data_IF_172534469007
#
_entry.id   IF_172534469007
#
_cell.length_a   1.000
_cell.length_b   1.000
_cell.length_c   1.000
_cell.angle_alpha   90.00
_cell.angle_beta   90.00
_cell.angle_gamma   90.00
#
_symmetry.space_group_name_H-M   'P 1'
#
loop_
_entity.id
_entity.type
_entity.pdbx_description
1 polymer ?
#
# COMPACT_ATOMS: atom_id res chain seq x y z
N UNK A 1 -3.13 -12.13 -2.10
CA UNK A 1 -3.40 -11.16 -2.83
C UNK A 1 -2.87 -10.17 -2.77
N UNK A 2 -3.30 -9.51 -1.45
CA UNK A 2 -2.82 -8.38 -0.75
C UNK A 2 -1.25 -8.11 -0.50
N UNK A 3 -0.29 -9.22 -0.72
CA UNK A 3 1.03 -9.05 -0.39
C UNK A 3 1.81 -9.25 -2.13
N UNK A 4 1.03 -9.23 -3.21
CA UNK A 4 1.35 -9.51 -4.67
C UNK A 4 1.58 -7.68 -4.54
N UNK A 5 0.19 -6.86 -4.23
CA UNK A 5 0.57 -5.31 -4.59
C UNK A 5 1.90 -5.10 -3.82
N UNK A 6 2.93 -5.02 -3.13
CA UNK A 6 4.30 -4.77 -2.79
C UNK A 6 4.00 -3.94 -1.38
N UNK A 7 2.88 -3.40 -1.05
CA UNK A 7 3.28 -2.44 -0.29
C UNK A 7 4.10 -2.55 1.02
N UNK A 8 4.40 -3.67 1.73
CA UNK A 8 5.47 -4.08 2.49
C UNK A 8 6.97 -3.65 2.01
N UNK A 9 7.45 -3.97 1.00
CA UNK A 9 8.46 -3.77 0.28
C UNK A 9 8.72 -2.13 0.09
N UNK A 10 7.32 -1.44 -0.38
CA UNK A 10 7.77 0.30 -0.89
C UNK A 10 7.36 0.35 0.85
N UNK A 11 7.18 0.68 1.70
CA UNK A 11 6.74 0.76 2.67
C UNK A 11 8.09 0.52 3.53
N UNK A 12 9.02 -0.05 3.76
CA UNK A 12 10.17 -0.02 4.19
C UNK A 12 11.17 0.36 3.37
N UNK A 13 11.25 0.95 1.89
CA UNK A 13 11.64 1.59 1.52
C UNK A 13 11.05 2.78 1.17
N UNK A 14 10.28 3.19 1.61
CA UNK A 14 9.38 4.60 1.28
C UNK A 14 10.31 5.44 2.01
N UNK A 15 11.18 5.19 3.31
CA UNK A 15 12.19 6.21 3.53
C UNK A 15 13.18 6.33 2.81
N UNK A 16 13.64 5.72 2.43
CA UNK A 16 15.05 5.62 1.38
C UNK A 16 14.61 6.25 0.25
N UNK A 17 13.49 6.28 -0.44
CA UNK A 17 13.27 6.71 -1.42
C UNK A 17 12.87 8.76 -1.10
N UNK A 18 12.65 8.86 0.02
CA UNK A 18 12.13 10.32 0.86
C UNK A 18 13.46 10.61 0.90
N UNK A 19 14.53 10.15 1.25
CA UNK A 19 15.86 10.40 2.14
C UNK A 19 16.60 11.04 0.37
N UNK A 20 16.42 10.26 0.07
CA UNK A 20 17.45 10.63 -1.63
C UNK A 20 16.61 12.05 -2.26
N UNK A 21 15.68 11.84 -2.45
CA UNK A 21 14.71 13.20 -2.86
C UNK A 21 14.96 14.24 -2.16
N UNK A 22 14.02 14.06 -0.87
CA UNK A 22 13.39 15.56 0.36
C UNK A 22 14.80 15.23 1.49
N UNK A 23 15.35 15.33 1.83
CA UNK A 23 16.51 14.96 3.17
C UNK A 23 15.95 15.43 4.19
N UNK A 24 15.48 17.43 4.47
CA UNK A 24 14.28 17.62 5.14
C UNK A 24 13.29 17.26 5.63
N UNK A 25 12.34 16.34 4.66
CA UNK A 25 11.34 15.89 5.33
C UNK A 25 11.19 14.73 5.91
N UNK A 26 12.29 13.86 5.51
CA UNK A 26 12.37 12.34 5.69
C UNK A 26 12.07 12.38 7.17
N UNK A 27 12.34 13.23 7.81
CA UNK A 27 12.18 13.06 9.83
C UNK A 27 10.35 12.52 9.56
N UNK A 28 9.80 13.17 8.48
CA UNK A 28 8.24 13.22 8.92
C UNK A 28 7.55 12.47 7.99
N UNK A 29 8.40 11.57 7.31
CA UNK A 29 7.68 11.22 6.08
C UNK A 29 6.99 9.73 6.50
N UNK A 30 7.63 9.44 7.56
CA UNK A 30 6.36 8.12 8.36
C UNK A 30 4.91 8.92 8.89
N UNK A 31 5.70 9.67 9.70
CA UNK A 31 3.90 10.87 10.26
C UNK A 31 3.21 11.08 9.21
N UNK A 32 3.55 11.66 8.27
CA UNK A 32 2.65 11.75 6.92
C UNK A 32 1.94 10.69 6.12
N UNK A 33 2.56 9.92 5.96
CA UNK A 33 2.44 8.49 5.61
C UNK A 33 1.44 7.72 6.34
N UNK A 34 1.49 7.72 7.38
CA UNK A 34 0.30 7.56 8.63
C UNK A 34 -0.77 8.00 9.01
N UNK A 35 -0.32 9.11 8.91
CA UNK A 35 -1.64 10.22 9.08
C UNK A 35 -2.72 10.47 7.68
N UNK A 36 -2.11 10.74 6.88
CA UNK A 36 -3.01 10.41 5.44
C UNK A 36 -3.49 8.58 5.42
N UNK A 37 -2.96 8.09 5.63
CA UNK A 37 -3.30 6.69 5.83
C UNK A 37 -5.02 6.56 7.07
N UNK A 38 -4.80 6.45 7.78
CA UNK A 38 -5.79 6.77 9.21
C UNK A 38 -6.72 7.19 8.63
N UNK A 39 -6.82 8.76 8.17
CA UNK A 39 -7.65 9.68 7.72
C UNK A 39 -8.43 8.86 6.29
N UNK A 40 -7.72 8.10 5.20
CA UNK A 40 -8.20 6.76 4.27
C UNK A 40 -9.03 6.34 5.18
N UNK A 41 -8.55 5.54 5.94
CA UNK A 41 -9.14 4.77 6.67
C UNK A 41 -10.74 4.90 7.23
N UNK A 42 -10.45 5.67 8.20
CA UNK A 42 -12.20 6.47 8.25
C UNK A 42 -13.13 7.11 7.00
N UNK A 43 -12.78 7.82 6.02
CA UNK A 43 -13.14 7.51 4.95
C UNK A 43 -13.70 6.42 4.51
N UNK A 44 -12.84 5.78 4.82
CA UNK A 44 -13.61 4.49 3.95
C UNK A 44 -14.60 3.56 4.84
N UNK A 45 -14.65 3.89 6.16
CA UNK A 45 -15.57 3.04 7.04
C UNK A 45 -16.91 3.91 6.60
N UNK A 46 -16.99 5.04 6.15
CA UNK A 46 -18.33 5.55 5.24
C UNK A 46 -18.44 5.18 3.75
N UNK A 47 -17.44 4.78 3.32
CA UNK A 47 -17.60 4.48 1.85
C UNK A 47 -17.85 2.78 1.84
N UNK A 48 -17.65 2.39 2.72
CA UNK A 48 -17.57 0.95 2.36
C UNK A 48 -19.27 0.16 2.91
N UNK A 49 -20.53 1.39 3.19
CA UNK A 49 -21.48 0.89 3.94
C UNK A 49 -22.46 1.40 2.10
N UNK A 50 -21.94 2.16 1.74
CA UNK A 50 -22.26 2.98 0.39
C UNK A 50 -22.32 1.89 -0.98
N UNK A 51 -20.61 1.32 -1.01
CA UNK A 51 -20.06 0.57 -2.15
C UNK A 51 -19.70 -1.08 -1.51
N UNK A 52 -20.66 -1.86 -2.21
CA UNK A 52 -20.26 -3.09 -2.45
C UNK A 52 -18.70 -3.38 -1.74
N UNK A 53 -18.32 -4.52 -0.60
CA UNK A 53 -16.75 -4.36 -0.55
C UNK A 53 -16.13 -4.95 -1.69
N UNK A 54 -16.96 -6.13 -2.77
CA UNK A 54 -16.10 -6.37 -3.54
C UNK A 54 -15.93 -5.92 -4.88
N UNK A 55 -16.78 -4.40 -5.29
CA UNK A 55 -15.98 -3.72 -5.94
C UNK A 55 -14.80 -2.85 -5.55
N UNK A 56 -15.08 -2.45 -4.43
CA UNK A 56 -14.04 -1.47 -3.42
C UNK A 56 -12.46 -2.28 -3.62
N UNK A 57 -12.78 -3.55 -3.59
CA UNK A 57 -11.57 -4.93 -3.59
C UNK A 57 -11.03 -4.83 -5.25
N UNK A 58 -11.76 -4.81 -6.12
CA UNK A 58 -11.06 -4.94 -7.50
C UNK A 58 -10.74 -3.69 -7.65
N UNK A 59 -11.66 -2.36 -7.60
CA UNK A 59 -11.22 -1.09 -8.64
C UNK A 59 -9.46 -0.70 -7.29
N UNK A 60 -9.67 -1.06 -6.30
CA UNK A 60 -8.27 -0.60 -5.58
C UNK A 60 -7.34 -1.79 -6.01
N UNK A 61 -7.69 -2.41 -6.29
CA UNK A 61 -6.32 -3.67 -6.44
C UNK A 61 -6.07 -3.35 -7.84
N UNK A 62 -6.60 -2.69 -8.93
CA UNK A 62 -6.93 -2.30 -10.09
C UNK A 62 -5.43 -0.82 -10.05
N UNK A 63 -6.42 -0.02 -9.49
CA UNK A 63 -5.30 0.87 -9.40
C UNK A 63 -4.22 1.34 -8.70
N UNK A 64 -4.04 0.53 -7.43
CA UNK A 64 -2.42 -0.12 -6.87
C UNK A 64 -1.78 -0.33 -7.93
N UNK A 65 -2.03 -1.50 -8.70
CA UNK A 65 -1.53 -2.30 -9.67
C UNK A 65 -0.68 -1.07 -10.89
N UNK A 66 -1.87 -0.21 -11.66
CA UNK A 66 -1.31 1.19 -12.19
C UNK A 66 -0.40 2.38 -11.72
N UNK A 67 -0.61 2.72 -10.30
CA UNK A 67 0.66 3.36 -9.23
C UNK A 67 2.04 2.47 -9.57
N UNK A 68 2.11 1.14 -9.20
CA UNK A 68 3.16 0.31 -9.18
C UNK A 68 3.87 0.48 -9.77
N UNK A 69 3.00 0.41 -11.70
CA UNK A 69 3.55 0.29 -12.25
C UNK A 69 4.64 1.88 -12.93
N UNK A 70 3.88 2.93 -12.75
CA UNK A 70 4.04 4.21 -12.53
C UNK A 70 5.43 4.58 -11.24
N UNK A 71 5.03 4.14 -10.33
CA UNK A 71 6.05 3.91 -9.37
C UNK A 71 7.79 3.26 -10.09
N UNK A 72 7.96 2.30 -10.61
CA UNK A 72 8.50 1.61 -11.25
C UNK A 72 8.84 2.70 -12.53
N UNK A 73 8.36 3.21 -12.83
CA UNK A 73 8.77 3.61 -14.36
C UNK A 73 9.39 5.09 -13.60
N UNK A 74 8.68 5.58 -13.19
CA UNK A 74 9.43 7.38 -12.43
C UNK A 74 10.65 6.94 -11.14
N UNK A 75 10.82 5.83 -10.79
CA UNK A 75 11.94 5.45 -9.61
C UNK A 75 13.71 5.12 -10.59
N UNK A 76 13.09 4.98 -12.54
CA UNK A 76 14.18 4.66 -13.53
C UNK A 76 14.43 6.18 -14.04
N UNK A 77 14.00 7.08 -13.48
CA UNK A 77 14.42 8.46 -14.06
C UNK A 77 14.82 9.10 -12.86
N UNK A 78 15.96 9.50 -11.89
CA UNK A 78 17.15 10.11 -11.87
C UNK A 78 17.42 11.86 -12.11
N UNK A 79 15.77 12.43 -12.12
CA UNK A 79 15.72 14.02 -12.50
C UNK A 79 15.13 14.18 -10.95
N UNK A 80 15.56 15.63 -10.80
CA UNK A 80 14.93 16.62 -9.27
C UNK A 80 13.34 16.57 -9.69
N UNK A 81 12.77 16.59 -11.23
CA UNK A 81 11.34 16.37 -11.21
C UNK A 81 10.78 15.15 -10.71
N UNK A 82 11.61 14.26 -11.30
CA UNK A 82 11.24 12.73 -10.68
C UNK A 82 10.91 12.15 -9.34
N UNK A 83 11.55 12.73 -8.61
CA UNK A 83 11.92 12.70 -7.34
C UNK A 83 10.43 13.52 -6.60
N UNK A 84 9.89 14.56 -6.65
CA UNK A 84 8.97 15.28 -6.17
C UNK A 84 7.65 14.20 -6.53
N UNK A 85 7.47 13.98 -8.30
CA UNK A 85 6.36 12.97 -8.51
C UNK A 85 6.13 11.51 -7.81
N UNK A 86 7.35 11.20 -7.49
CA UNK A 86 7.73 9.84 -7.17
C UNK A 86 6.87 10.25 -5.45
N UNK A 87 7.83 11.15 -4.45
CA UNK A 87 6.67 11.01 -3.16
C UNK A 87 5.64 11.52 -3.45
N UNK A 88 4.84 12.15 -4.10
CA UNK A 88 3.39 12.41 -4.29
C UNK A 88 2.87 10.84 -4.52
N UNK A 89 3.19 9.77 -6.23
CA UNK A 89 3.19 8.76 -6.43
C UNK A 89 2.58 7.76 -4.93
N UNK A 90 3.80 7.80 -3.90
CA UNK A 90 4.08 7.27 -2.42
C UNK A 90 2.51 7.51 -1.84
N UNK A 91 2.33 8.89 -1.60
CA UNK A 91 1.51 9.10 -0.83
C UNK A 91 -0.33 8.71 -1.36
N UNK A 92 -0.23 9.16 -2.80
CA UNK A 92 -1.75 8.71 -3.19
C UNK A 92 -1.32 7.23 -3.38
N UNK A 93 -0.69 6.30 -3.53
CA UNK A 93 -0.81 5.23 -3.08
C UNK A 93 -1.18 4.29 -1.74
N UNK A 94 -0.91 5.04 -0.70
CA UNK A 94 -1.43 5.09 0.91
C UNK A 94 -2.28 4.54 1.29
N UNK A 95 -2.97 6.16 0.23
CA UNK A 95 -4.04 6.83 0.90
C UNK A 95 -4.96 6.18 0.08
N UNK A 96 -5.06 5.04 -1.30
CA UNK A 96 -5.67 4.53 -1.83
C UNK A 96 -5.69 3.29 -1.43
N UNK A 97 -4.68 3.02 -1.37
CA UNK A 97 -4.21 1.72 -0.13
C UNK A 97 -5.58 1.40 1.57
N UNK A 98 -5.40 2.49 1.41
CA UNK A 98 -6.19 2.59 3.07
C UNK A 98 -7.78 3.43 2.74
N UNK A 99 -8.14 3.76 0.98
CA UNK A 99 -9.69 3.52 0.89
C UNK A 99 -10.25 2.26 0.69
N UNK A 100 -9.68 1.25 -0.18
CA UNK A 100 -10.19 0.20 -0.34
C UNK A 100 -9.46 -1.23 0.18
N UNK A 101 -7.89 -1.77 0.22
CA UNK A 101 -7.84 -2.71 0.32
C UNK A 101 -7.12 -2.75 2.11
N UNK A 102 -7.28 -2.20 2.62
CA UNK A 102 -6.17 -2.04 3.87
C UNK A 102 -7.72 -2.27 4.72
N UNK A 103 -9.04 -2.31 4.78
CA UNK A 103 -9.61 -2.74 5.76
C UNK A 103 -10.59 -3.41 5.15
N UNK A 104 -10.95 -3.42 4.34
CA UNK A 104 -11.80 -4.26 2.86
C UNK A 104 -11.49 -5.55 3.35
N UNK A 105 -9.93 -5.41 3.36
CA UNK A 105 -9.53 -7.53 3.33
C UNK A 105 -10.04 -8.15 4.58
N UNK A 106 -9.70 -6.98 5.68
CA UNK A 106 -10.02 -7.71 7.59
C UNK A 106 -11.36 -8.04 7.55
N UNK A 107 -12.48 -7.53 6.88
CA UNK A 107 -13.92 -7.56 6.87
C UNK A 107 -14.30 -8.78 6.01
N UNK A 108 -13.80 -8.71 4.89
CA UNK A 108 -14.21 -9.69 3.47
C UNK A 108 -14.19 -11.22 3.82
N UNK A 109 -12.49 -10.86 4.45
CA UNK A 109 -11.51 -12.22 4.70
C UNK A 109 -12.86 -13.41 5.60
N UNK A 110 -13.32 -13.00 7.20
CA UNK A 110 -13.67 -13.52 7.71
C UNK A 110 -15.16 -13.94 7.42
N UNK A 111 -15.87 -13.04 6.68
CA UNK A 111 -16.88 -13.43 6.17
C UNK A 111 -17.12 -14.48 5.18
N UNK A 112 -16.09 -14.61 4.48
CA UNK A 112 -16.05 -16.02 3.01
C UNK A 112 -15.76 -17.30 3.90
N UNK A 113 -14.71 -17.22 5.16
CA UNK A 113 -13.86 -18.56 5.40
C UNK A 113 -14.49 -18.71 6.58
N UNK A 114 -14.34 -19.76 6.89
CA UNK A 114 -14.93 -20.78 8.05
C UNK A 114 -13.88 -20.20 9.15
N UNK A 115 -14.21 -20.07 10.56
CA UNK A 115 -13.47 -19.96 11.80
C UNK A 115 -12.34 -20.45 11.77
N UNK A 116 -12.02 -22.06 11.26
CA UNK A 116 -10.84 -22.70 11.35
C UNK A 116 -10.41 -21.79 9.95
N UNK A 117 -10.41 -21.53 9.43
CA UNK A 117 -9.41 -21.26 8.26
C UNK A 117 -8.73 -20.17 8.25
N UNK A 118 -9.49 -18.97 9.10
CA UNK A 118 -8.88 -18.09 9.15
C UNK A 118 -7.59 -17.48 9.89
N UNK A 119 -6.84 -18.37 10.76
CA UNK A 119 -5.64 -18.40 11.19
C UNK A 119 -4.83 -19.08 10.18
N UNK A 120 -4.86 -19.98 9.07
CA UNK A 120 -4.47 -20.27 7.84
C UNK A 120 -3.93 -19.33 7.07
N UNK A 121 -5.08 -18.23 6.80
CA UNK A 121 -5.15 -17.36 5.80
C UNK A 121 -3.91 -16.17 6.14
N UNK A 122 -3.59 -15.93 7.74
CA UNK A 122 -3.35 -14.83 8.28
C UNK A 122 -1.77 -15.17 8.04
N UNK A 123 -1.60 -16.54 8.49
CA UNK A 123 -0.39 -17.06 8.18
C UNK A 123 0.11 -16.97 6.59
N UNK A 124 -0.68 -17.16 5.66
CA UNK A 124 0.07 -16.83 4.49
C UNK A 124 0.12 -15.82 4.09
N UNK A 125 -1.01 -14.63 4.59
CA UNK A 125 -0.37 -13.06 4.58
C UNK A 125 0.76 -12.52 4.70
N UNK A 126 1.24 -13.53 6.02
CA UNK A 126 2.37 -12.67 6.85
C UNK A 126 3.74 -13.65 6.04
N UNK A 127 3.46 -14.70 5.40
CA UNK A 127 4.59 -15.51 4.76
C UNK A 127 4.80 -14.82 3.52
N UNK A 128 3.59 -14.02 2.89
CA UNK A 128 3.70 -13.21 1.75
C UNK A 128 4.20 -12.24 1.97
N UNK A 129 4.30 -11.55 2.73
CA UNK A 129 4.64 -10.11 3.33
C UNK A 129 6.31 -10.33 3.34
N UNK A 130 6.88 -11.45 4.08
CA UNK A 130 8.12 -11.79 4.02
C UNK A 130 9.32 -11.81 2.59
N UNK A 131 8.14 -12.34 2.08
CA UNK A 131 8.84 -12.60 0.84
C UNK A 131 8.89 -11.63 0.11
N UNK A 132 7.70 -10.58 0.05
CA UNK A 132 7.79 -9.80 -0.98
C UNK A 132 8.70 -8.84 -0.20
N UNK A 133 9.03 -8.32 0.82
CA UNK A 133 10.29 -7.39 1.85
C UNK A 133 11.31 -8.10 1.41
N UNK A 134 11.61 -9.43 1.07
CA UNK A 134 12.73 -9.37 0.82
C UNK A 134 13.38 -9.53 -0.31
N UNK A 135 12.16 -9.91 -1.43
CA UNK A 135 12.51 -9.38 -2.94
C UNK A 135 12.58 -8.35 -3.07
N UNK A 136 11.52 -7.08 -2.42
CA UNK A 136 12.36 -5.56 -2.86
C UNK A 136 13.68 -4.98 -2.15
N UNK A 137 13.88 -5.78 -1.15
CA UNK A 137 15.23 -5.42 -0.20
C UNK A 137 16.47 -5.71 -1.09
N UNK A 138 16.42 -7.01 -1.78
CA UNK A 138 17.57 -7.36 -2.22
C UNK A 138 17.57 -6.91 -4.06
N UNK A 139 16.10 -6.18 -4.46
CA UNK A 139 16.38 -5.92 -5.72
C UNK A 139 16.41 -4.17 -5.67
N UNK A 140 15.76 -3.33 -4.92
CA UNK A 140 16.32 -2.04 -4.93
C UNK A 140 17.75 -1.81 -4.23
#
# INVERSE_FOLDING_TARGET
MLQVTGIYGILTQANNIVLKVLPGLAEYTGLVICAAQFLAILVTLCILISFGRRTLILFGNLALGVLDIMLGIFSIFENSWSSSVVFALLVIYFVIFGLSLGPAIWIYVPEILPPRAIPFATMMKWMGATVSTIVFGVVL
#
